data_IF_744489261149
#
_entry.id   IF_744489261149
#
_cell.length_a   1.000
_cell.length_b   1.000
_cell.length_c   1.000
_cell.angle_alpha   90.00
_cell.angle_beta   90.00
_cell.angle_gamma   90.00
#
_symmetry.space_group_name_H-M   'P 1'
#
loop_
_entity.id
_entity.type
_entity.pdbx_description
1 polymer ?
#
# COMPACT_ATOMS: atom_id res chain seq x y z
N UNK A 1 -12.79 0.57 30.35
CA UNK A 1 -11.71 0.55 30.76
C UNK A 1 -10.90 -0.09 29.66
N UNK A 2 -9.41 0.56 29.72
CA UNK A 2 -8.73 0.63 28.46
C UNK A 2 -8.19 -0.94 28.12
N UNK A 3 -8.18 -2.02 27.43
CA UNK A 3 -7.69 -2.77 27.25
C UNK A 3 -6.23 -2.95 26.85
N UNK A 4 -5.69 -4.35 26.98
CA UNK A 4 -4.22 -4.11 26.77
C UNK A 4 -3.95 -4.21 25.06
N UNK A 5 -5.21 -4.88 24.49
CA UNK A 5 -4.80 -4.78 23.24
C UNK A 5 -5.25 -3.56 22.73
N UNK A 6 -6.12 -2.71 23.26
CA UNK A 6 -5.85 -1.05 22.53
C UNK A 6 -4.68 -0.55 22.88
N UNK A 7 -4.07 -0.81 23.65
CA UNK A 7 -2.98 -0.02 24.11
C UNK A 7 -1.79 -0.75 23.11
N UNK A 8 -1.61 -1.85 22.68
CA UNK A 8 -1.05 -2.32 21.41
C UNK A 8 -1.02 -1.82 20.02
N UNK A 9 -2.60 -1.84 19.96
CA UNK A 9 -2.84 -1.65 18.59
C UNK A 9 -2.94 -0.39 18.19
N UNK A 10 -2.82 0.79 19.50
CA UNK A 10 -2.53 2.32 19.40
C UNK A 10 -1.18 2.56 18.90
N UNK A 11 0.12 1.50 19.76
CA UNK A 11 1.49 1.71 19.74
C UNK A 11 1.80 1.38 18.40
N UNK A 12 1.18 0.20 17.87
CA UNK A 12 1.24 -0.24 16.38
C UNK A 12 0.88 0.93 15.57
N UNK A 13 -0.21 1.51 15.89
CA UNK A 13 -0.57 2.30 14.90
C UNK A 13 -0.03 4.14 14.67
N UNK A 14 0.92 4.15 15.59
CA UNK A 14 1.53 5.55 15.94
C UNK A 14 3.08 4.58 14.99
N UNK A 15 3.52 3.60 15.55
CA UNK A 15 4.77 3.26 14.75
C UNK A 15 4.96 3.21 13.54
N UNK A 16 3.46 2.69 12.55
CA UNK A 16 3.12 2.44 11.59
C UNK A 16 2.85 4.41 10.80
N UNK A 17 2.30 4.86 11.50
CA UNK A 17 2.65 6.21 11.14
C UNK A 17 3.88 6.76 11.11
N UNK A 18 5.02 6.74 11.94
CA UNK A 18 6.08 7.24 11.97
C UNK A 18 6.97 6.83 10.76
N UNK A 19 6.71 5.10 10.15
CA UNK A 19 7.39 4.75 9.32
C UNK A 19 6.44 5.19 7.85
N UNK A 20 5.33 5.49 7.92
CA UNK A 20 4.57 6.34 6.49
C UNK A 20 5.45 7.49 6.50
N UNK A 21 5.72 8.33 7.98
CA UNK A 21 6.01 9.82 7.96
C UNK A 21 7.20 9.97 7.35
N UNK A 22 8.59 8.97 8.05
CA UNK A 22 9.66 8.93 7.46
C UNK A 22 10.00 8.80 5.73
N UNK A 23 9.10 7.62 5.22
CA UNK A 23 9.15 7.56 3.65
C UNK A 23 8.94 8.86 3.29
N UNK A 24 7.90 9.65 3.64
CA UNK A 24 7.43 10.48 2.99
C UNK A 24 8.70 11.47 3.03
N UNK A 25 9.36 12.21 4.11
CA UNK A 25 10.83 12.43 4.19
C UNK A 25 11.12 12.34 3.15
N UNK A 26 11.74 10.94 3.13
CA UNK A 26 12.89 10.43 1.62
C UNK A 26 11.95 10.97 0.25
N UNK A 27 11.18 11.42 0.25
CA UNK A 27 10.29 11.50 -1.12
C UNK A 27 10.06 10.35 -2.15
N UNK A 28 10.40 8.95 -1.10
CA UNK A 28 10.22 7.38 -1.76
C UNK A 28 9.33 7.84 -1.95
N UNK A 29 8.14 8.27 -1.23
CA UNK A 29 6.36 8.01 -1.75
C UNK A 29 5.70 9.14 -1.89
N UNK A 30 4.71 9.18 -2.90
CA UNK A 30 3.91 10.55 -3.16
C UNK A 30 3.03 10.90 -2.04
N UNK A 31 2.62 12.14 -2.28
CA UNK A 31 2.13 12.34 -0.93
C UNK A 31 0.23 11.49 -0.95
N UNK A 32 -0.41 11.11 -2.19
CA UNK A 32 -1.59 10.20 -2.61
C UNK A 32 -1.10 9.17 -1.41
N UNK A 33 -0.01 8.79 -1.17
CA UNK A 33 0.08 7.58 -0.99
C UNK A 33 0.24 7.39 0.82
N UNK A 34 1.06 8.61 1.09
CA UNK A 34 0.80 9.08 2.72
C UNK A 34 -0.95 9.10 3.14
N UNK A 35 -0.98 10.11 2.65
CA UNK A 35 -2.86 9.91 2.83
C UNK A 35 -3.43 8.94 3.31
N UNK A 36 -3.09 8.11 1.36
CA UNK A 36 -3.71 6.77 1.91
C UNK A 36 -3.47 5.58 3.21
N UNK A 37 -2.50 6.18 3.46
CA UNK A 37 -1.46 5.37 4.74
C UNK A 37 -2.47 5.65 6.11
N UNK A 38 -2.13 6.72 5.70
CA UNK A 38 -3.13 7.49 6.96
C UNK A 38 -4.30 7.39 7.29
N UNK A 39 -5.39 7.27 6.40
CA UNK A 39 -6.92 6.92 6.52
C UNK A 39 -7.10 5.70 6.95
N UNK A 40 -6.12 4.81 6.11
CA UNK A 40 -6.08 3.50 6.53
C UNK A 40 -5.60 2.93 8.29
N UNK A 41 -4.61 3.45 8.59
CA UNK A 41 -4.26 3.69 10.32
C UNK A 41 -5.37 4.15 11.50
N UNK A 42 -5.83 5.60 10.11
CA UNK A 42 -6.54 6.27 11.62
C UNK A 42 -8.04 5.49 11.60
N UNK A 43 -8.75 4.92 10.09
CA UNK A 43 -9.72 3.73 10.07
C UNK A 43 -9.44 2.35 11.29
N UNK A 44 -8.36 1.70 11.36
CA UNK A 44 -7.86 0.43 12.47
C UNK A 44 -8.25 1.28 13.79
N UNK A 45 -7.56 2.46 14.18
CA UNK A 45 -7.63 3.45 15.27
C UNK A 45 -9.11 3.59 15.60
N UNK A 46 -9.57 3.81 14.77
CA UNK A 46 -11.56 4.42 14.86
C UNK A 46 -12.19 3.53 15.27
N UNK A 47 -11.95 1.89 14.69
CA UNK A 47 -12.46 0.94 14.77
C UNK A 47 -12.07 0.07 16.15
N UNK A 48 -10.77 0.17 16.61
CA UNK A 48 -10.35 0.15 18.11
C UNK A 48 -10.93 0.69 18.78
N UNK A 49 -11.45 1.77 19.11
CA UNK A 49 -11.66 2.69 20.24
C UNK A 49 -12.93 2.62 20.05
N UNK A 50 -14.27 2.70 19.35
CA UNK A 50 -15.83 2.38 19.39
C UNK A 50 -15.94 1.24 18.40
N UNK A 51 -16.00 0.12 18.78
CA UNK A 51 -17.19 -1.15 17.91
C UNK A 51 -18.51 -0.32 17.51
N UNK A 52 -18.89 0.78 17.89
CA UNK A 52 -20.40 0.72 17.61
C UNK A 52 -20.55 1.35 16.36
N UNK A 53 -19.35 1.75 15.58
CA UNK A 53 -19.58 1.88 14.18
C UNK A 53 -19.22 1.05 13.59
N UNK A 54 -18.96 -0.27 13.75
CA UNK A 54 -18.57 -1.30 13.16
C UNK A 54 -19.93 -2.23 13.44
N UNK A 55 -20.79 -1.98 14.62
CA UNK A 55 -22.18 -2.27 14.91
C UNK A 55 -23.32 -1.57 14.11
N UNK A 56 -22.91 -0.31 13.49
CA UNK A 56 -23.69 0.39 12.70
C UNK A 56 -23.36 0.03 11.43
N UNK A 57 -22.39 -0.53 11.09
CA UNK A 57 -22.02 -1.01 9.54
C UNK A 57 -22.71 -2.11 9.21
N UNK A 58 -22.39 -3.09 10.24
CA UNK A 58 -22.91 -4.59 10.39
C UNK A 58 -24.21 -4.52 10.51
N UNK A 59 -24.99 -4.11 11.40
CA UNK A 59 -26.82 -3.95 10.51
C UNK A 59 -27.24 -3.04 9.85
N UNK A 60 -26.82 -2.36 8.87
CA UNK A 60 -27.10 -1.38 7.44
C UNK A 60 -26.66 -2.67 6.59
N UNK A 61 -25.33 -3.30 6.53
CA UNK A 61 -24.85 -4.18 5.86
C UNK A 61 -25.23 -5.80 5.94
N UNK A 62 -26.28 -5.76 6.96
CA UNK A 62 -27.03 -7.18 6.86
C UNK A 62 -26.26 -8.50 8.06
N UNK A 63 -24.92 -8.38 7.95
CA UNK A 63 -23.88 -8.62 9.08
C UNK A 63 -24.21 -8.80 10.41
N UNK A 64 -24.41 -9.99 10.57
CA UNK A 64 -24.78 -10.47 12.47
C UNK A 64 -23.49 -10.35 12.97
N UNK A 65 -22.18 -10.20 12.65
CA UNK A 65 -21.17 -10.13 13.31
C UNK A 65 -20.30 -8.67 12.98
N UNK A 66 -20.32 -7.60 13.86
CA UNK A 66 -19.40 -6.47 13.49
C UNK A 66 -17.96 -7.37 13.01
N UNK A 67 -17.50 -8.66 13.76
CA UNK A 67 -15.91 -8.42 13.76
C UNK A 67 -15.86 -9.30 11.75
N UNK A 68 -16.88 -9.84 11.42
CA UNK A 68 -17.03 -10.71 10.12
C UNK A 68 -16.69 -9.60 8.39
N UNK A 69 -17.60 -8.45 8.94
CA UNK A 69 -17.49 -7.36 8.55
C UNK A 69 -16.10 -6.47 8.49
N UNK A 70 -15.57 -6.69 9.41
CA UNK A 70 -13.68 -6.35 9.42
C UNK A 70 -13.14 -6.95 8.46
N UNK A 71 -13.37 -8.11 9.00
CA UNK A 71 -12.49 -9.67 7.87
C UNK A 71 -12.62 -9.35 6.04
N UNK A 72 -14.13 -8.81 6.15
CA UNK A 72 -14.33 -8.97 4.36
C UNK A 72 -13.75 -7.49 4.07
N UNK A 73 -13.93 -6.40 4.65
CA UNK A 73 -13.10 -5.09 4.36
C UNK A 73 -11.60 -5.20 4.26
N UNK A 74 -11.32 -6.15 5.12
CA UNK A 74 -10.01 -6.36 5.12
C UNK A 74 -9.28 -7.20 3.67
N UNK A 75 -9.92 -7.95 3.51
CA UNK A 75 -9.70 -9.34 2.16
C UNK A 75 -9.58 -7.77 1.13
N UNK A 76 -11.00 -7.31 1.23
CA UNK A 76 -11.23 -6.42 -0.24
C UNK A 76 -9.89 -5.62 -0.12
N UNK A 77 -9.30 -4.69 0.84
CA UNK A 77 -8.38 -4.05 1.02
C UNK A 77 -7.02 -4.78 0.52
N UNK A 78 -6.68 -5.94 0.74
CA UNK A 78 -5.36 -6.86 0.52
C UNK A 78 -5.71 -7.18 -1.07
N UNK A 79 -6.51 -7.68 -0.94
CA UNK A 79 -6.81 -8.16 -2.38
C UNK A 79 -6.12 -6.57 -3.47
N UNK A 80 -6.87 -5.66 -3.17
CA UNK A 80 -6.42 -4.23 -4.12
C UNK A 80 -5.51 -4.01 -3.88
N UNK A 81 -4.62 -4.02 -2.54
CA UNK A 81 -3.09 -3.59 -2.74
C UNK A 81 -2.22 -4.56 -3.59
N UNK A 82 -2.96 -5.78 -3.38
CA UNK A 82 -2.05 -7.22 -4.11
C UNK A 82 -2.21 -6.54 -5.56
N UNK A 83 -2.82 -6.18 -6.09
CA UNK A 83 -3.16 -6.18 -7.38
C UNK A 83 -2.63 -4.72 -7.91
N UNK A 84 -2.76 -3.65 -7.12
CA UNK A 84 -1.99 -2.60 -7.05
C UNK A 84 -0.10 -2.76 -7.32
N UNK A 85 0.25 -3.59 -6.41
CA UNK A 85 1.54 -3.65 -6.38
C UNK A 85 1.84 -5.03 -7.83
N UNK A 86 1.21 -5.83 -8.37
CA UNK A 86 1.07 -6.96 -9.77
C UNK A 86 1.29 -5.73 -10.08
N UNK A 87 0.21 -4.96 -10.55
CA UNK A 87 0.53 -3.57 -12.11
C UNK A 87 1.77 -2.64 -11.73
N UNK A 88 2.45 -2.33 -10.38
CA UNK A 88 3.35 -1.94 -10.37
C UNK A 88 4.56 -2.88 -10.84
N UNK A 89 4.67 -4.01 -10.75
CA UNK A 89 5.78 -4.59 -10.75
C UNK A 89 5.63 -5.11 -12.21
N UNK A 90 4.71 -5.43 -13.38
CA UNK A 90 4.60 -5.52 -14.21
C UNK A 90 4.92 -4.43 -15.03
N UNK A 91 4.54 -3.23 -14.55
CA UNK A 91 5.67 -1.50 -15.11
C UNK A 91 6.84 -1.82 -15.14
N UNK A 92 7.69 -1.69 -14.11
CA UNK A 92 8.54 -2.06 -13.69
C UNK A 92 9.47 -3.17 -14.89
N UNK A 93 8.87 -4.29 -15.13
CA UNK A 93 9.48 -5.47 -16.15
C UNK A 93 9.54 -4.36 -17.38
N UNK A 94 8.62 -4.21 -18.03
CA UNK A 94 8.52 -3.55 -19.54
C UNK A 94 9.18 -2.21 -18.98
N UNK A 95 9.61 -1.44 -18.18
CA UNK A 95 10.66 -0.47 -17.29
C UNK A 95 12.01 -1.30 -18.18
N UNK A 96 12.11 -2.02 -17.15
CA UNK A 96 13.76 -2.65 -17.50
C UNK A 96 13.69 -2.54 -19.04
N UNK A 97 12.96 -3.81 -19.51
CA UNK A 97 12.96 -4.26 -21.15
C UNK A 97 12.89 -3.18 -21.87
N UNK A 98 12.66 -1.67 -22.05
CA UNK A 98 13.17 -0.79 -22.85
C UNK A 98 14.37 -0.73 -22.40
N UNK A 99 14.93 -0.36 -21.12
CA UNK A 99 15.95 0.09 -20.79
C UNK A 99 17.32 -1.01 -21.61
N UNK A 100 17.14 -2.42 -21.49
CA UNK A 100 17.88 -3.25 -22.16
C UNK A 100 18.12 -3.13 -23.73
N UNK A 101 16.75 -2.91 -24.18
CA UNK A 101 16.67 -3.19 -25.51
C UNK A 101 17.59 -1.47 -25.99
N UNK A 102 17.54 -0.13 -25.54
CA UNK A 102 17.89 0.99 -26.00
C UNK A 102 19.36 0.58 -25.64
N UNK A 103 20.37 0.38 -24.28
CA UNK A 103 21.69 -0.30 -24.70
C UNK A 103 21.83 -1.16 -25.59
N UNK A 104 21.18 -2.53 -25.75
CA UNK A 104 21.49 -3.10 -26.97
C UNK A 104 21.91 -2.59 -28.25
N UNK A 105 20.88 -1.69 -28.77
CA UNK A 105 20.56 -0.74 -29.96
C UNK A 105 21.37 0.06 -30.05
N UNK A 106 22.29 0.61 -28.79
CA UNK A 106 23.31 1.94 -28.59
C UNK A 106 24.79 1.06 -28.98
N UNK A 107 24.57 0.09 -28.29
CA UNK A 107 25.97 -0.88 -28.70
C UNK A 107 26.21 -1.42 -30.14
N UNK A 108 25.34 -1.98 -30.70
CA UNK A 108 25.16 -2.43 -32.26
C UNK A 108 25.39 -1.06 -33.24
N UNK A 109 24.77 0.04 -32.74
CA UNK A 109 25.37 1.50 -33.56
C UNK A 109 26.52 1.90 -33.07
N UNK A 110 27.75 1.48 -32.18
CA UNK A 110 29.16 1.34 -31.58
C UNK A 110 29.45 0.28 -32.37
N UNK A 111 29.30 -0.74 -32.48
CA UNK A 111 29.84 -1.95 -32.97
C UNK A 111 30.04 -1.46 -34.40
N UNK A 112 28.81 -0.97 -35.06
CA UNK A 112 28.68 -0.70 -36.45
C UNK A 112 29.58 1.00 -36.90
N UNK A 113 29.67 1.76 -36.57
CA UNK A 113 30.76 2.88 -36.43
C UNK A 113 32.31 2.31 -36.70
N UNK A 114 32.42 1.44 -35.51
CA UNK A 114 33.96 1.18 -35.25
C UNK A 114 34.69 0.10 -36.73
N UNK A 115 33.57 -0.88 -37.03
CA UNK A 115 33.88 -1.27 -38.17
C UNK A 115 33.97 -0.53 -40.09
N UNK A 116 33.42 0.42 -39.98
CA UNK A 116 33.32 1.49 -40.71
C UNK A 116 34.72 2.42 -40.77
N UNK A 117 35.49 2.65 -40.04
CA UNK A 117 36.80 3.00 -39.88
C UNK A 117 37.72 2.29 -39.88
#
# INVERSE_FOLDING_TARGET
MITIIQVLMILFALFAWSRAALRLKDKSIRITEFIFWSVLWASLITFSVSPALLQFLSSVLGIQRATDLAVYVSIIVLFYLMFRIYVKVDKQGQEITQVVRNVALKNNLYVKKKNKK
#
